data_IF_491446689521
#
_entry.id   IF_491446689521
#
_cell.length_a   1.000
_cell.length_b   1.000
_cell.length_c   1.000
_cell.angle_alpha   90.00
_cell.angle_beta   90.00
_cell.angle_gamma   90.00
#
_symmetry.space_group_name_H-M   'P 1'
#
loop_
_entity.id
_entity.type
_entity.pdbx_description
1 polymer ?
#
# COMPACT_ATOMS: atom_id res chain seq x y z
N UNK A 1 -22.91 15.84 1.92
CA UNK A 1 -21.04 15.84 1.77
C UNK A 1 -20.35 15.26 2.89
N UNK A 2 -20.13 14.11 3.19
CA UNK A 2 -19.19 14.39 4.66
C UNK A 2 -18.16 14.85 4.88
N UNK A 3 -18.11 15.70 5.84
CA UNK A 3 -17.15 16.48 6.53
C UNK A 3 -16.16 15.68 6.72
N UNK A 4 -15.98 14.72 6.84
CA UNK A 4 -14.66 13.77 7.50
C UNK A 4 -13.96 13.09 5.55
N UNK A 5 -14.55 13.13 4.64
CA UNK A 5 -14.11 12.64 3.72
C UNK A 5 -13.48 13.85 2.78
N UNK A 6 -13.78 15.22 3.12
CA UNK A 6 -13.31 16.29 2.32
C UNK A 6 -11.66 16.98 3.07
N UNK A 7 -11.88 16.30 4.50
CA UNK A 7 -10.77 16.97 5.50
C UNK A 7 -9.82 15.61 5.01
N UNK A 8 -10.15 14.22 4.74
CA UNK A 8 -8.94 13.06 4.20
C UNK A 8 -8.37 14.14 2.96
N UNK A 9 -8.92 14.39 1.95
CA UNK A 9 -8.56 15.48 0.88
C UNK A 9 -7.53 16.62 1.56
N UNK A 10 -8.30 17.35 1.77
CA UNK A 10 -7.37 18.35 2.46
C UNK A 10 -6.38 18.43 3.11
N UNK A 11 -6.18 17.24 4.10
CA UNK A 11 -5.12 16.88 4.66
C UNK A 11 -4.06 16.36 4.20
N UNK A 12 -4.28 15.23 3.75
CA UNK A 12 -3.38 14.43 3.02
C UNK A 12 -2.55 14.72 1.66
N UNK A 13 -1.09 14.63 2.35
CA UNK A 13 -0.51 14.84 0.71
C UNK A 13 -0.47 14.20 0.10
N UNK A 14 0.00 12.72 0.11
CA UNK A 14 -0.27 11.64 -0.59
C UNK A 14 -1.58 10.84 -0.75
N UNK A 15 -2.05 10.34 -1.86
CA UNK A 15 -3.92 9.92 -1.85
C UNK A 15 -3.30 8.67 -2.80
N UNK A 16 -3.62 7.21 -2.41
CA UNK A 16 -3.53 6.08 -3.24
C UNK A 16 -4.77 5.66 -3.33
N UNK A 17 -4.80 4.40 -4.31
CA UNK A 17 -6.22 3.73 -4.27
C UNK A 17 -5.64 2.44 -5.44
N UNK A 18 -6.45 1.50 -4.39
CA UNK A 18 -5.44 -0.07 -5.51
C UNK A 18 -6.40 -0.49 -6.19
N UNK A 19 -6.21 -1.76 -6.17
CA UNK A 19 -7.41 -2.10 -7.71
C UNK A 19 -8.60 -2.21 -6.97
N UNK A 20 -8.84 -2.67 -5.69
CA UNK A 20 -10.19 -3.63 -5.39
C UNK A 20 -11.26 -2.23 -5.21
N UNK A 21 -10.89 -0.83 -4.65
CA UNK A 21 -11.41 0.56 -4.29
C UNK A 21 -11.75 0.77 -5.81
N UNK A 22 -10.77 0.82 -7.30
CA UNK A 22 -10.59 1.41 -8.33
C UNK A 22 -12.03 0.40 -9.19
N UNK A 23 -11.76 -0.96 -8.54
CA UNK A 23 -13.16 -1.81 -9.43
C UNK A 23 -14.48 -1.95 -9.16
N UNK A 24 -15.06 -1.20 -8.28
CA UNK A 24 -16.01 -0.03 -7.60
C UNK A 24 -16.67 0.72 -8.05
N UNK A 25 -16.90 0.56 -9.70
CA UNK A 25 -16.42 1.53 -10.61
C UNK A 25 -17.48 2.75 -10.46
N UNK A 26 -18.58 2.37 -9.79
CA UNK A 26 -19.85 3.15 -9.44
C UNK A 26 -19.89 4.18 -8.54
N UNK A 27 -19.09 3.65 -7.21
CA UNK A 27 -18.96 4.07 -6.22
C UNK A 27 -17.40 5.39 -6.23
N UNK A 28 -16.50 4.75 -7.09
CA UNK A 28 -15.73 5.42 -7.92
C UNK A 28 -15.89 6.59 -8.61
N UNK A 29 -17.15 6.69 -9.53
CA UNK A 29 -17.67 7.37 -10.12
C UNK A 29 -18.26 8.94 -9.45
N UNK A 30 -19.35 8.13 -8.49
CA UNK A 30 -19.81 9.23 -7.41
C UNK A 30 -18.18 10.02 -6.46
N UNK A 31 -17.63 9.40 -5.81
CA UNK A 31 -16.09 9.90 -5.33
C UNK A 31 -15.56 11.19 -6.00
N UNK A 32 -15.35 10.56 -7.56
CA UNK A 32 -15.22 11.64 -8.25
C UNK A 32 -15.99 12.82 -8.40
N UNK A 33 -17.39 12.61 -9.05
CA UNK A 33 -18.06 13.35 -9.30
C UNK A 33 -18.57 14.37 -8.03
N UNK A 34 -18.40 13.59 -6.83
CA UNK A 34 -18.71 15.03 -5.47
C UNK A 34 -17.50 15.08 -4.77
N UNK A 35 -16.47 14.78 -5.15
CA UNK A 35 -14.99 15.52 -4.74
C UNK A 35 -13.44 15.52 -5.03
N UNK A 36 -13.63 15.54 -7.05
CA UNK A 36 -12.70 15.33 -7.84
C UNK A 36 -12.38 17.38 -7.91
N UNK A 37 -13.61 18.05 -7.46
CA UNK A 37 -13.01 19.47 -7.31
C UNK A 37 -12.34 19.67 -5.73
N UNK A 38 -12.63 19.13 -5.30
CA UNK A 38 -12.10 19.58 -4.27
C UNK A 38 -10.59 18.95 -4.07
N UNK A 39 -10.29 17.80 -4.90
CA UNK A 39 -9.18 17.32 -4.59
C UNK A 39 -8.26 18.37 -6.07
N UNK A 40 -8.47 18.97 -6.86
CA UNK A 40 -7.97 19.96 -7.70
C UNK A 40 -7.74 21.22 -6.82
N UNK A 41 -8.79 21.80 -6.35
CA UNK A 41 -8.38 22.68 -5.37
C UNK A 41 -7.69 22.73 -4.21
N UNK A 42 -7.50 21.51 -3.92
CA UNK A 42 -6.31 21.42 -2.63
C UNK A 42 -4.60 20.96 -3.38
N UNK A 43 -4.49 21.21 -4.65
CA UNK A 43 -3.49 20.95 -5.22
C UNK A 43 -2.84 19.46 -5.18
N UNK A 44 -4.13 18.57 -4.66
CA UNK A 44 -3.89 17.18 -5.05
C UNK A 44 -4.31 16.36 -6.14
N UNK A 45 -3.46 14.96 -6.08
CA UNK A 45 -3.47 13.88 -7.25
C UNK A 45 -3.87 12.71 -6.76
N UNK A 46 -4.31 11.33 -7.01
CA UNK A 46 -4.68 10.73 -6.73
C UNK A 46 -3.60 9.82 -7.24
N UNK A 47 -2.64 8.85 -6.87
CA UNK A 47 -1.46 8.69 -7.32
C UNK A 47 -1.64 6.99 -7.47
N UNK A 48 -1.69 6.34 -8.68
CA UNK A 48 -1.66 4.93 -8.90
C UNK A 48 -0.54 4.39 -9.16
N UNK A 49 -0.42 2.83 -8.36
CA UNK A 49 1.02 2.73 -8.78
C UNK A 49 1.05 1.54 -9.71
N UNK A 50 1.75 1.63 -10.70
CA UNK A 50 2.25 0.93 -11.67
C UNK A 50 1.67 -1.04 -11.89
N UNK A 51 1.77 -1.18 -10.90
CA UNK A 51 1.51 -2.64 -10.25
C UNK A 51 -0.07 -2.70 -10.63
N UNK A 52 -0.85 -1.85 -10.19
CA UNK A 52 -2.09 -1.58 -10.25
C UNK A 52 -3.22 -1.34 -11.32
N UNK A 53 -2.03 -1.05 -12.00
CA UNK A 53 -2.89 -0.77 -13.26
C UNK A 53 -2.01 -2.11 -14.26
N UNK A 54 -1.49 -2.63 -13.62
CA UNK A 54 -0.88 -4.04 -14.44
C UNK A 54 -2.45 -5.14 -13.82
N UNK A 55 -2.28 -4.93 -12.56
CA UNK A 55 -3.31 -5.87 -11.45
C UNK A 55 -4.80 -5.27 -12.74
N UNK A 56 -5.10 -4.37 -13.16
CA UNK A 56 -6.54 -3.96 -13.78
C UNK A 56 -6.42 -4.89 -15.54
N UNK A 57 -5.06 -4.63 -15.99
CA UNK A 57 -5.10 -5.44 -17.40
C UNK A 57 -5.15 -6.90 -17.53
N UNK A 58 -4.42 -7.37 -15.97
CA UNK A 58 -4.57 -8.63 -16.03
C UNK A 58 -6.13 -9.35 -16.25
N UNK A 59 -6.63 -8.17 -15.25
CA UNK A 59 -8.45 -8.64 -14.98
C UNK A 59 -9.07 -9.00 -15.96
N UNK A 60 -9.07 -7.71 -17.10
CA UNK A 60 -9.30 -7.80 -18.71
C UNK A 60 -8.94 -9.44 -19.14
N UNK A 61 -8.32 -10.17 -18.71
CA UNK A 61 -7.82 -11.32 -19.61
C UNK A 61 -8.60 -12.84 -18.97
N UNK A 62 -9.19 -12.19 -17.68
CA UNK A 62 -10.23 -13.52 -16.87
C UNK A 62 -11.26 -13.71 -17.50
N UNK A 63 -11.74 -15.14 -16.92
CA UNK A 63 -13.02 -15.74 -17.81
C UNK A 63 -13.97 -15.09 -16.50
N UNK A 64 -14.17 -13.73 -16.12
CA UNK A 64 -15.14 -13.52 -15.46
C UNK A 64 -15.61 -12.51 -15.99
N UNK A 65 -17.06 -12.04 -16.40
CA UNK A 65 -17.05 -11.05 -17.29
C UNK A 65 -17.52 -9.65 -16.56
N UNK A 66 -17.89 -9.70 -15.63
CA UNK A 66 -18.29 -8.83 -14.20
C UNK A 66 -17.28 -8.17 -13.87
N UNK A 67 -15.92 -8.96 -13.67
CA UNK A 67 -14.55 -7.90 -13.47
C UNK A 67 -13.92 -7.87 -14.84
N UNK A 68 -13.79 -8.60 -15.90
CA UNK A 68 -13.54 -7.75 -17.31
C UNK A 68 -14.09 -5.93 -17.81
N UNK A 69 -15.51 -6.29 -17.32
CA UNK A 69 -15.57 -5.18 -17.32
C UNK A 69 -15.62 -3.89 -16.52
N UNK A 70 -15.73 -4.56 -14.97
CA UNK A 70 -15.18 -3.37 -13.95
C UNK A 70 -13.76 -3.04 -14.27
N UNK A 71 -13.21 -3.44 -14.86
CA UNK A 71 -11.47 -3.19 -15.50
C UNK A 71 -11.39 -2.24 -16.35
N UNK A 72 -12.24 -2.51 -17.24
CA UNK A 72 -12.57 -1.77 -18.49
C UNK A 72 -12.79 -0.89 -18.31
N UNK A 73 -13.55 -0.05 -17.23
CA UNK A 73 -14.94 0.90 -16.88
C UNK A 73 -13.40 1.53 -15.83
N UNK A 74 -13.14 0.53 -15.12
CA UNK A 74 -11.87 1.75 -14.16
C UNK A 74 -10.68 2.12 -15.10
N UNK A 75 -10.21 1.67 -16.31
CA UNK A 75 -9.19 2.05 -16.96
C UNK A 75 -9.73 3.15 -17.73
N UNK A 76 -11.04 3.17 -18.53
CA UNK A 76 -11.65 4.41 -19.22
C UNK A 76 -11.72 5.68 -18.21
N UNK A 77 -12.04 5.74 -16.55
CA UNK A 77 -12.37 6.24 -15.85
C UNK A 77 -10.56 6.90 -15.58
N UNK A 78 -9.70 6.06 -15.29
CA UNK A 78 -8.52 6.76 -14.99
C UNK A 78 -8.02 7.72 -16.36
N UNK A 79 -8.10 7.59 -17.61
CA UNK A 79 -8.09 8.22 -18.95
C UNK A 79 -8.25 9.15 -18.71
N UNK A 80 -10.04 9.33 -18.56
CA UNK A 80 -11.07 10.52 -18.93
C UNK A 80 -10.97 11.45 -17.45
N UNK A 81 -9.81 11.08 -16.67
CA UNK A 81 -10.12 12.06 -15.42
C UNK A 81 -8.62 12.04 -15.14
N UNK A 82 -7.42 12.05 -16.16
CA UNK A 82 -6.44 12.20 -16.10
C UNK A 82 -5.89 14.07 -15.22
N UNK A 83 -6.32 14.66 -14.83
CA UNK A 83 -6.21 15.75 -14.49
C UNK A 83 -6.36 15.43 -12.41
N UNK A 84 -7.11 14.46 -12.31
CA UNK A 84 -7.43 13.93 -10.73
C UNK A 84 -6.50 12.94 -10.90
N UNK A 85 -5.90 11.56 -11.58
CA UNK A 85 -4.80 10.62 -11.07
C UNK A 85 -3.46 11.14 -12.09
N UNK A 86 -2.50 10.58 -10.91
CA UNK A 86 -1.46 10.57 -10.79
C UNK A 86 -1.09 9.20 -11.45
N UNK A 87 -0.88 8.63 -12.69
CA UNK A 87 -0.39 7.01 -13.16
C UNK A 87 1.19 7.16 -12.71
N UNK A 88 1.80 6.35 -12.11
CA UNK A 88 3.10 5.87 -12.30
C UNK A 88 3.64 5.41 -13.41
N UNK A 89 3.12 4.91 -14.63
CA UNK A 89 2.91 4.60 -15.74
C UNK A 89 2.09 4.53 -16.24
N UNK A 90 2.04 5.13 -17.58
CA UNK A 90 0.64 5.02 -18.62
C UNK A 90 -0.06 3.47 -18.77
N UNK A 91 -1.13 3.05 -18.58
CA UNK A 91 -1.40 1.72 -18.81
C UNK A 91 -1.16 1.68 -20.01
N UNK A 92 -0.84 1.97 -21.25
CA UNK A 92 -0.59 1.22 -22.49
C UNK A 92 1.39 0.72 -22.41
N UNK A 93 1.78 1.61 -21.19
CA UNK A 93 3.37 1.18 -21.36
C UNK A 93 3.47 -0.03 -20.02
N UNK A 94 2.47 0.00 -18.91
CA UNK A 94 2.51 -1.58 -18.45
C UNK A 94 2.64 -3.08 -18.97
N UNK A 95 4.07 -3.58 -18.75
CA UNK A 95 4.02 -4.84 -18.98
C UNK A 95 3.65 -5.78 -17.66
N UNK A 96 2.49 -6.83 -18.00
CA UNK A 96 1.68 -7.40 -17.14
C UNK A 96 2.47 -8.74 -16.34
N UNK A 97 3.74 -9.11 -16.75
CA UNK A 97 4.71 -10.02 -17.12
C UNK A 97 5.37 -9.72 -15.75
N UNK A 98 5.51 -8.65 -15.12
CA UNK A 98 5.91 -8.30 -13.92
C UNK A 98 5.20 -7.91 -12.50
N UNK A 99 3.84 -8.35 -12.91
CA UNK A 99 2.95 -8.36 -12.13
C UNK A 99 2.76 -10.07 -10.77
N UNK A 100 2.78 -9.59 -9.54
CA UNK A 100 2.56 -11.02 -8.56
C UNK A 100 1.08 -9.97 -7.46
N UNK A 101 0.32 -10.56 -7.05
CA UNK A 101 -0.46 -9.60 -6.35
C UNK A 101 0.08 -9.17 -4.82
N UNK A 102 0.90 -10.26 -4.58
CA UNK A 102 2.08 -9.96 -3.33
C UNK A 102 2.47 -8.89 -3.78
N UNK A 103 3.30 -8.40 -4.63
CA UNK A 103 4.09 -7.25 -5.17
C UNK A 103 3.40 -6.20 -4.75
N UNK A 104 2.23 -5.94 -5.15
CA UNK A 104 1.20 -4.70 -5.12
C UNK A 104 0.61 -4.49 -3.67
N UNK A 105 0.67 -5.52 -2.93
CA UNK A 105 0.64 -5.18 -1.54
C UNK A 105 1.68 -4.45 -0.97
N UNK A 106 2.80 -5.70 -1.27
CA UNK A 106 3.90 -5.32 -0.85
C UNK A 106 4.28 -3.85 -1.06
N UNK A 107 4.35 -3.07 -2.24
CA UNK A 107 4.75 -2.02 -2.67
C UNK A 107 3.63 -0.62 -1.94
N UNK A 108 2.79 -1.18 -1.38
CA UNK A 108 1.65 -0.11 -0.74
C UNK A 108 2.14 0.05 0.76
N UNK A 109 2.59 -1.61 1.03
CA UNK A 109 2.98 -1.27 2.73
C UNK A 109 4.49 -0.78 2.93
N UNK A 110 5.01 -0.91 1.49
CA UNK A 110 6.40 -0.01 1.48
C UNK A 110 6.41 1.45 1.83
N UNK A 111 5.47 1.88 1.03
CA UNK A 111 4.85 3.24 0.70
C UNK A 111 4.78 3.86 2.12
N UNK A 112 3.78 2.98 2.51
CA UNK A 112 3.53 3.47 4.26
C UNK A 112 4.83 3.49 5.26
N UNK A 113 5.61 3.05 4.82
CA UNK A 113 7.20 2.84 5.75
C UNK A 113 7.86 3.79 5.42
N UNK A 114 7.98 4.10 4.33
CA UNK A 114 9.23 5.11 3.45
C UNK A 114 8.65 6.53 3.64
N UNK A 115 6.98 7.16 2.91
CA UNK A 115 6.77 8.13 2.67
C UNK A 115 6.27 8.05 4.16
N UNK A 116 5.99 7.99 5.39
CA UNK A 116 5.29 8.49 6.70
C UNK A 116 6.22 9.13 7.58
N UNK A 117 7.48 9.02 6.99
CA UNK A 117 8.71 10.19 7.26
C UNK A 117 8.16 11.57 7.12
N UNK A 118 7.41 11.97 5.63
CA UNK A 118 7.36 13.29 5.47
C UNK A 118 6.15 13.67 5.09
N UNK A 119 5.39 12.66 4.57
CA UNK A 119 4.09 12.96 4.31
C UNK A 119 2.88 12.17 4.98
N UNK A 120 1.69 13.24 5.33
CA UNK A 120 0.52 12.29 5.48
C UNK A 120 0.11 11.67 4.56
N UNK A 121 -0.36 10.16 4.83
CA UNK A 121 -0.74 9.75 3.40
C UNK A 121 -2.25 8.96 3.75
N UNK A 122 -2.74 8.89 2.54
CA UNK A 122 -4.61 8.44 2.57
C UNK A 122 -4.47 7.05 1.47
N UNK A 123 -4.58 5.53 2.09
CA UNK A 123 -4.60 4.95 1.23
C UNK A 123 -6.22 4.29 0.74
N UNK A 124 -6.50 4.44 -0.12
CA UNK A 124 -8.32 4.14 -0.52
C UNK A 124 -8.29 2.44 -1.03
N UNK A 125 -8.90 1.54 0.03
CA UNK A 125 -8.85 0.29 -0.53
C UNK A 125 -10.39 -0.48 0.00
N UNK A 126 -10.65 -1.23 -0.89
CA UNK A 126 -12.18 -2.13 -0.26
C UNK A 126 -11.25 -3.47 0.22
N UNK A 127 -10.35 -3.54 -0.04
CA UNK A 127 -9.37 -5.25 0.62
C UNK A 127 -9.22 -5.36 1.98
N UNK A 128 -9.93 -5.71 2.53
CA UNK A 128 -9.86 -5.52 4.26
C UNK A 128 -8.67 -6.20 4.54
N UNK A 129 -7.72 -6.99 4.33
CA UNK A 129 -6.76 -7.35 4.48
C UNK A 129 -5.55 -6.50 3.69
N UNK A 130 -5.55 -5.86 2.87
CA UNK A 130 -4.61 -4.54 2.52
C UNK A 130 -4.79 -3.68 3.62
N UNK A 131 -6.50 -3.02 4.41
CA UNK A 131 -6.24 -2.17 5.03
C UNK A 131 -5.44 -2.26 6.42
N UNK A 132 -5.79 -3.90 6.90
CA UNK A 132 -5.24 -4.37 7.76
C UNK A 132 -3.83 -4.07 8.20
N UNK A 133 -3.28 -5.14 6.67
CA UNK A 133 -2.34 -4.69 6.60
C UNK A 133 -1.01 -3.13 6.76
N UNK A 134 -2.28 -2.19 6.15
CA UNK A 134 -1.45 -0.82 6.23
C UNK A 134 -1.57 0.13 7.64
N UNK A 135 -2.88 -0.12 8.40
CA UNK A 135 -3.27 0.09 9.80
C UNK A 135 -1.97 -0.70 10.62
N UNK A 136 -1.43 -2.17 10.41
CA UNK A 136 -0.68 -2.87 11.31
C UNK A 136 0.85 -2.10 11.13
N UNK A 137 1.41 -2.04 9.54
CA UNK A 137 2.48 -1.05 9.47
C UNK A 137 2.58 0.53 9.91
N UNK A 138 1.70 1.01 10.03
CA UNK A 138 1.39 2.25 10.39
C UNK A 138 1.95 2.28 12.15
N UNK A 139 0.95 1.63 12.55
CA UNK A 139 1.57 0.67 14.49
C UNK A 139 2.83 0.23 14.61
N UNK A 140 3.64 -0.28 13.33
CA UNK A 140 4.90 -0.46 14.01
C UNK A 140 6.09 0.34 15.02
N UNK A 141 6.17 0.39 15.93
CA UNK A 141 6.84 1.64 16.91
C UNK A 141 8.65 1.86 16.07
N UNK A 142 9.08 1.38 15.21
CA UNK A 142 10.03 1.51 14.48
C UNK A 142 10.15 2.71 13.13
N UNK A 143 8.63 3.24 13.41
CA UNK A 143 8.40 3.86 12.34
C UNK A 143 7.68 5.17 12.52
N UNK A 144 8.46 5.97 12.80
CA UNK A 144 7.97 7.56 13.40
C UNK A 144 7.70 8.14 12.54
N UNK A 145 6.34 8.89 12.27
CA UNK A 145 5.81 9.35 11.22
C UNK A 145 4.67 10.51 11.26
N UNK A 146 4.79 11.39 9.96
CA UNK A 146 3.06 11.76 9.82
C UNK A 146 1.95 10.92 9.36
N UNK A 147 0.88 11.27 10.25
CA UNK A 147 -0.40 10.11 9.93
C UNK A 147 -0.69 9.31 8.41
N UNK A 148 -0.92 8.06 8.88
CA UNK A 148 -1.71 6.95 7.42
C UNK A 148 -3.16 6.75 7.96
N UNK A 149 -3.80 7.26 6.81
CA UNK A 149 -4.90 6.68 6.98
C UNK A 149 -5.79 5.84 5.97
N UNK A 150 -6.27 4.72 6.44
CA UNK A 150 -6.56 3.52 5.91
C UNK A 150 -8.54 3.63 5.63
N UNK A 151 -8.67 3.91 4.34
CA UNK A 151 -10.37 4.17 4.33
C UNK A 151 -10.34 2.92 3.36
N UNK A 152 -11.86 2.85 3.28
CA UNK A 152 -12.41 2.18 2.15
C UNK A 152 -14.10 3.16 1.64
N UNK A 153 -13.75 2.72 0.20
CA UNK A 153 -14.73 3.61 -0.45
C UNK A 153 -16.43 2.92 -0.63
N UNK A 154 -17.13 3.50 0.11
CA UNK A 154 -18.30 3.76 0.28
C UNK A 154 -19.61 3.41 -0.55
N UNK A 155 -20.44 3.13 -1.30
CA UNK A 155 -21.33 2.68 -2.58
C UNK A 155 -22.18 4.22 -3.12
N UNK A 156 -21.93 5.74 -2.54
CA UNK A 156 -22.30 6.16 -2.44
C UNK A 156 -21.18 7.72 -2.79
N UNK A 157 -19.85 6.70 -3.08
CA UNK A 157 -18.69 7.69 -3.00
C UNK A 157 -18.00 8.17 -1.53
N UNK A 158 -18.09 8.28 0.03
CA UNK A 158 -17.81 8.48 0.87
C UNK A 158 -16.56 7.60 1.14
N UNK A 159 -15.65 7.94 1.95
CA UNK A 159 -14.33 7.80 2.47
C UNK A 159 -14.54 7.50 3.93
N UNK A 160 -14.87 5.89 4.45
CA UNK A 160 -14.85 5.69 5.89
C UNK A 160 -13.69 4.76 5.99
N UNK A 161 -13.05 5.79 7.27
CA UNK A 161 -12.04 5.50 7.96
C UNK A 161 -12.16 3.27 8.64
N UNK A 162 -11.23 2.99 8.37
CA UNK A 162 -10.76 1.51 8.49
C UNK A 162 -10.66 1.60 10.18
N UNK A 163 -11.14 0.99 10.73
CA UNK A 163 -10.92 0.81 12.54
C UNK A 163 -9.82 -0.18 12.99
N UNK A 164 -9.06 0.05 13.27
CA UNK A 164 -8.02 -0.86 14.26
C UNK A 164 -8.71 -1.69 15.54
N UNK A 165 -9.60 -2.52 15.16
CA UNK A 165 -10.50 -2.76 16.43
C UNK A 165 -10.04 -4.71 16.07
N UNK A 166 -8.91 -5.49 16.38
CA UNK A 166 -9.28 -6.55 16.15
C UNK A 166 -7.60 -6.77 17.44
N UNK A 167 -8.00 -7.14 18.59
CA UNK A 167 -6.97 -7.59 19.61
C UNK A 167 -5.47 -8.23 19.14
N UNK A 168 -4.54 -7.74 19.13
CA UNK A 168 -3.20 -8.42 18.70
C UNK A 168 -2.30 -8.91 18.97
N UNK A 169 -2.41 -10.42 19.13
CA UNK A 169 -1.20 -11.74 19.63
C UNK A 169 -0.09 -11.40 19.07
N UNK A 170 0.92 -10.28 19.16
CA UNK A 170 1.83 -10.28 19.19
C UNK A 170 3.15 -11.30 18.80
N UNK A 171 2.90 -12.90 20.40
CA UNK A 171 3.52 -13.53 19.97
C UNK A 171 3.47 -14.62 19.02
N UNK A 172 2.23 -14.73 18.36
CA UNK A 172 2.08 -15.96 17.26
C UNK A 172 2.95 -15.44 15.98
N UNK A 173 3.15 -14.34 15.63
CA UNK A 173 3.23 -13.39 14.58
C UNK A 173 5.49 -13.56 14.66
N UNK A 174 5.79 -13.64 15.85
CA UNK A 174 7.39 -14.09 15.63
C UNK A 174 7.81 -15.73 15.73
N UNK A 175 6.77 -16.46 15.94
CA UNK A 175 7.23 -18.06 15.86
C UNK A 175 7.12 -18.26 14.35
N UNK A 176 6.14 -17.39 13.51
CA UNK A 176 5.95 -17.99 12.18
C UNK A 176 7.00 -17.28 11.12
N UNK A 177 7.73 -16.65 11.63
CA UNK A 177 9.12 -15.56 11.16
C UNK A 177 10.03 -16.76 11.10
N UNK A 178 10.62 -17.42 12.39
CA UNK A 178 11.74 -17.93 12.58
C UNK A 178 11.62 -19.25 11.84
N UNK A 179 10.44 -19.87 11.83
CA UNK A 179 10.53 -21.27 11.13
C UNK A 179 10.74 -21.02 9.15
N UNK A 180 10.36 -20.14 8.78
CA UNK A 180 10.88 -19.59 7.25
C UNK A 180 11.78 -19.08 7.01
N UNK A 181 12.70 -18.89 7.57
CA UNK A 181 14.37 -18.97 7.37
C UNK A 181 15.04 -19.86 6.97
N UNK A 182 14.41 -21.32 7.37
CA UNK A 182 15.49 -22.26 7.44
C UNK A 182 15.11 -22.85 6.08
N UNK A 183 13.66 -22.58 5.02
CA UNK A 183 13.75 -22.71 3.87
C UNK A 183 13.59 -21.82 2.56
N UNK A 184 14.64 -20.97 2.67
CA UNK A 184 15.24 -20.28 1.71
C UNK A 184 16.81 -20.42 1.48
N UNK A 185 16.83 -21.24 1.04
CA UNK A 185 17.89 -21.79 0.10
C UNK A 185 17.44 -22.48 -1.42
N UNK A 186 17.84 -22.03 -2.29
CA UNK A 186 17.76 -22.32 -3.51
C UNK A 186 16.62 -22.03 -4.24
N UNK A 187 16.27 -21.02 -4.88
CA UNK A 187 15.08 -21.05 -5.96
C UNK A 187 14.22 -21.45 -6.82
N UNK A 188 13.71 -22.48 -6.13
CA UNK A 188 12.54 -22.64 -6.58
C UNK A 188 10.99 -22.97 -6.15
N UNK A 189 10.24 -21.91 -6.25
CA UNK A 189 9.19 -21.61 -5.48
C UNK A 189 7.93 -22.48 -6.23
N UNK A 190 7.62 -23.97 -5.68
CA UNK A 190 6.32 -24.92 -5.73
C UNK A 190 4.75 -24.17 -5.40
N UNK A 191 3.95 -24.48 -5.97
CA UNK A 191 2.89 -23.62 -5.94
C UNK A 191 2.47 -24.02 -4.81
N UNK A 192 1.14 -23.54 -4.64
CA UNK A 192 0.32 -23.72 -3.53
C UNK A 192 0.62 -22.67 -1.93
N UNK A 193 0.01 -21.15 -1.90
CA UNK A 193 -0.12 -20.43 -0.82
C UNK A 193 -0.73 -19.53 -0.60
N UNK A 194 -1.89 -19.91 -0.45
CA UNK A 194 -3.06 -19.05 -0.35
C UNK A 194 -2.67 -19.28 1.21
N UNK A 195 -2.80 -17.80 1.96
CA UNK A 195 -2.40 -17.42 3.58
C UNK A 195 -1.11 -17.05 4.14
N UNK A 196 -1.09 -15.63 4.52
CA UNK A 196 -0.06 -15.16 5.46
C UNK A 196 0.25 -13.46 4.31
N UNK A 197 0.14 -12.35 4.73
CA UNK A 197 0.38 -11.34 3.99
C UNK A 197 1.41 -10.85 4.86
N UNK A 198 1.93 -11.39 6.00
CA UNK A 198 2.77 -10.88 6.79
C UNK A 198 4.30 -11.84 6.68
N UNK A 199 4.63 -12.56 6.03
CA UNK A 199 5.80 -13.39 5.82
C UNK A 199 6.60 -12.33 5.13
N UNK A 200 6.27 -11.03 4.48
CA UNK A 200 6.98 -9.94 3.46
C UNK A 200 7.76 -8.71 3.74
N UNK A 201 7.31 -8.45 5.11
CA UNK A 201 7.65 -7.09 6.21
C UNK A 201 9.19 -7.23 6.47
N UNK A 202 9.84 -9.07 6.50
CA UNK A 202 11.13 -8.56 7.97
C UNK A 202 12.36 -8.45 7.02
N UNK A 203 12.66 -8.93 5.96
CA UNK A 203 13.88 -8.94 5.21
C UNK A 203 14.58 -7.51 4.59
N UNK A 204 13.92 -6.28 4.34
CA UNK A 204 14.42 -5.16 3.65
C UNK A 204 15.40 -4.65 5.23
N UNK A 205 14.79 -3.87 6.20
CA UNK A 205 14.33 -2.84 6.83
C UNK A 205 15.28 -2.96 8.41
N UNK A 206 15.27 -4.23 9.29
CA UNK A 206 16.34 -4.13 10.26
C UNK A 206 17.41 -4.51 10.07
N UNK A 207 17.69 -4.92 8.64
CA UNK A 207 19.13 -5.51 8.88
C UNK A 207 20.14 -4.17 8.39
N UNK A 208 19.63 -2.89 8.23
CA UNK A 208 20.25 -2.11 7.81
C UNK A 208 21.04 -1.62 9.36
N UNK A 209 19.51 -1.31 9.87
CA UNK A 209 19.45 -0.81 11.72
C UNK A 209 20.17 -1.40 12.42
N UNK A 210 20.38 -2.75 12.83
CA UNK A 210 21.43 -3.75 13.55
C UNK A 210 22.56 -3.39 13.04
N UNK A 211 23.66 -2.95 12.26
CA UNK A 211 24.45 -3.27 11.96
C UNK A 211 25.40 -1.63 12.01
N UNK A 212 24.15 -0.68 12.70
CA UNK A 212 24.74 0.74 12.97
C UNK A 212 25.02 1.05 14.34
N UNK A 213 24.54 0.21 15.53
CA UNK A 213 24.44 -0.04 16.83
C UNK A 213 25.26 -0.66 17.41
N UNK A 214 26.42 -1.37 16.91
CA UNK A 214 27.62 -1.71 17.63
C UNK A 214 28.73 -1.53 16.88
N UNK A 215 29.19 -0.19 17.42
CA UNK A 215 31.37 0.39 17.48
C UNK A 215 30.99 1.87 18.42
N UNK A 216 30.15 1.88 19.05
CA UNK A 216 30.75 2.97 19.75
C UNK A 216 31.18 2.55 21.48
N UNK A 217 32.04 1.90 22.27
CA UNK A 217 32.04 2.30 23.45
C UNK A 217 33.39 1.55 23.62
N UNK A 218 34.52 1.72 23.87
CA UNK A 218 35.80 1.73 24.98
C UNK A 218 36.69 0.72 24.49
N UNK A 219 37.71 0.79 24.28
CA UNK A 219 38.86 0.61 25.01
C UNK A 219 40.20 1.15 24.27
N UNK A 220 40.57 2.24 24.96
CA UNK A 220 42.15 3.02 24.87
C UNK A 220 42.66 1.80 25.77
N UNK A 221 44.16 1.09 25.73
CA UNK A 221 44.82 1.40 25.81
C UNK A 221 46.32 1.63 25.39
N UNK A 222 47.36 2.92 26.61
CA UNK A 222 48.44 3.42 25.91
C UNK A 222 49.29 2.05 25.52
N UNK A 223 50.44 3.87 25.11
CA UNK A 223 52.03 2.84 25.18
C UNK A 223 52.13 2.27 24.13
N UNK A 224 53.06 2.53 23.15
CA UNK A 224 54.20 3.28 23.55
C UNK A 224 54.92 4.42 22.91
N UNK A 225 55.61 5.26 22.70
CA UNK A 225 56.67 5.81 22.49
C UNK A 225 58.00 5.25 21.50
N UNK A 226 58.63 5.31 20.42
CA UNK A 226 59.56 5.92 20.09
C UNK A 226 60.02 6.16 18.65
#
# INVERSE_FOLDING_TARGET
MNMETKNFIETCDFINMDTSALMETDSLLNFLENYGSIILKAGRTIFICREVIAELKLLLQCDKPLKVHQAETALSILYDNFDLFRLEAEPDSVDVRIVHKRIADQRIISAVTWYKVQHTQLFISNDKALLRAIVTADQMDAVHGKPVYATRLSKDGELIEYPCEEDFDWDETEKTVVESDDRYTDGQISGAFWGGLLSAIVVGGISCLLHSRIKVTGKLPNAFKF
#
